data_IF_230718585692
#
_entry.id   IF_230718585692
#
_cell.length_a   1.000
_cell.length_b   1.000
_cell.length_c   1.000
_cell.angle_alpha   90.00
_cell.angle_beta   90.00
_cell.angle_gamma   90.00
#
_symmetry.space_group_name_H-M   'P 1'
#
loop_
_entity.id
_entity.type
_entity.pdbx_description
1 polymer ?
#
# COMPACT_ATOMS: atom_id res chain seq x y z
N UNK A 1 -0.88 -3.07 -16.38
CA UNK A 1 -1.27 -3.94 -15.32
C UNK A 1 -3.06 -4.88 -15.93
N UNK A 2 -4.03 -3.92 -16.12
CA UNK A 2 -5.24 -4.57 -16.41
C UNK A 2 -5.28 -5.13 -17.71
N UNK A 3 -4.58 -4.48 -18.90
CA UNK A 3 -4.69 -5.12 -20.02
C UNK A 3 -4.31 -6.35 -20.46
N UNK A 4 -2.85 -6.76 -19.04
CA UNK A 4 -2.05 -7.79 -19.18
C UNK A 4 -3.29 -8.93 -18.56
N UNK A 5 -3.91 -8.67 -17.69
CA UNK A 5 -4.75 -9.57 -17.07
C UNK A 5 -6.12 -10.08 -17.67
N UNK A 6 -6.31 -9.47 -18.36
CA UNK A 6 -7.41 -9.57 -18.87
C UNK A 6 -6.64 -10.27 -20.60
N UNK A 7 -6.17 -9.99 -21.51
CA UNK A 7 -5.25 -10.95 -22.11
C UNK A 7 -4.54 -12.13 -21.53
N UNK A 8 -4.45 -12.02 -20.43
CA UNK A 8 -3.89 -13.76 -19.69
C UNK A 8 -5.36 -14.07 -19.64
N UNK A 9 -6.17 -13.63 -18.78
CA UNK A 9 -7.44 -14.23 -18.56
C UNK A 9 -8.31 -15.23 -20.23
N UNK A 10 -8.33 -14.04 -20.63
CA UNK A 10 -8.74 -14.24 -22.08
C UNK A 10 -8.03 -15.64 -22.56
N UNK A 11 -6.67 -15.67 -22.43
CA UNK A 11 -6.21 -16.48 -23.31
C UNK A 11 -6.10 -18.03 -22.32
N UNK A 12 -6.16 -17.93 -20.83
CA UNK A 12 -6.59 -19.53 -20.17
C UNK A 12 -7.94 -19.93 -20.34
N UNK A 13 -8.67 -18.91 -20.40
CA UNK A 13 -10.84 -19.60 -20.70
C UNK A 13 -10.26 -19.95 -22.14
N UNK A 14 -9.76 -19.25 -23.21
CA UNK A 14 -9.76 -20.38 -24.62
C UNK A 14 -8.86 -21.50 -24.53
N UNK A 15 -7.81 -21.36 -23.78
CA UNK A 15 -6.91 -22.88 -24.04
C UNK A 15 -7.44 -23.27 -23.40
N UNK A 16 -8.56 -23.17 -22.16
CA UNK A 16 -9.51 -24.36 -21.58
C UNK A 16 -10.66 -24.88 -22.03
N UNK A 17 -11.37 -23.99 -23.28
CA UNK A 17 -11.90 -24.36 -24.19
C UNK A 17 -11.34 -25.35 -25.44
N UNK A 18 -10.67 -25.13 -25.39
CA UNK A 18 -9.58 -25.69 -26.54
C UNK A 18 -9.08 -27.10 -25.66
N UNK A 19 -8.78 -27.45 -24.66
CA UNK A 19 -7.89 -28.19 -24.28
C UNK A 19 -9.34 -29.39 -24.37
N UNK A 20 -10.93 -29.04 -23.65
CA UNK A 20 -11.09 -30.03 -23.46
C UNK A 20 -12.24 -30.48 -24.52
N UNK A 21 -12.72 -29.05 -25.63
CA UNK A 21 -13.08 -29.86 -26.90
C UNK A 21 -12.24 -30.49 -27.81
N UNK A 22 -10.86 -30.22 -27.88
CA UNK A 22 -10.30 -31.00 -28.42
C UNK A 22 -8.80 -31.40 -27.77
N UNK A 23 -8.72 -32.75 -26.98
CA UNK A 23 -7.85 -33.00 -25.74
C UNK A 23 -6.77 -33.54 -26.50
N UNK A 24 -6.67 -34.35 -27.85
CA UNK A 24 -5.23 -34.95 -28.26
C UNK A 24 -4.74 -33.88 -29.21
N UNK A 25 -5.19 -32.52 -29.77
CA UNK A 25 -4.23 -31.67 -30.03
C UNK A 25 -3.28 -30.70 -29.56
N UNK A 26 -3.42 -31.20 -28.34
CA UNK A 26 -1.69 -30.11 -28.48
C UNK A 26 -0.59 -31.33 -28.14
N UNK A 27 -0.98 -32.78 -27.81
CA UNK A 27 0.07 -33.82 -27.65
C UNK A 27 0.32 -33.93 -29.11
N UNK A 28 -0.82 -33.66 -30.06
CA UNK A 28 -0.26 -33.89 -31.91
C UNK A 28 0.70 -32.46 -32.33
N UNK A 29 0.59 -31.58 -31.65
CA UNK A 29 1.48 -30.67 -31.69
C UNK A 29 2.78 -30.54 -31.21
N UNK A 30 2.96 -31.21 -29.80
CA UNK A 30 4.13 -31.48 -29.50
C UNK A 30 4.87 -32.51 -29.69
N UNK A 31 3.96 -33.64 -30.47
CA UNK A 31 4.86 -34.76 -31.01
C UNK A 31 4.72 -35.77 -30.24
N UNK A 32 3.82 -35.83 -29.30
CA UNK A 32 4.16 -36.94 -28.01
C UNK A 32 3.34 -38.02 -27.96
N UNK A 33 2.88 -38.79 -27.38
CA UNK A 33 1.94 -40.46 -27.17
C UNK A 33 0.65 -39.25 -26.63
N UNK A 34 -0.63 -39.68 -26.89
CA UNK A 34 -1.63 -39.34 -26.20
C UNK A 34 -2.08 -40.18 -24.99
N UNK A 35 -2.72 -39.67 -24.16
CA UNK A 35 -2.93 -39.85 -22.92
C UNK A 35 -4.14 -40.56 -23.01
N UNK A 36 -3.46 -41.92 -21.91
CA UNK A 36 -4.42 -43.01 -22.02
C UNK A 36 -6.02 -42.85 -21.49
N UNK A 37 -6.00 -42.06 -20.59
CA UNK A 37 -6.93 -41.56 -20.43
C UNK A 37 -6.86 -40.00 -20.38
N UNK A 38 -7.79 -39.22 -20.96
CA UNK A 38 -8.15 -37.59 -20.96
C UNK A 38 -8.58 -37.10 -19.85
N UNK A 39 -9.11 -37.48 -19.37
CA UNK A 39 -9.85 -37.07 -18.18
C UNK A 39 -9.02 -36.23 -17.26
N UNK A 40 -7.49 -36.84 -16.51
CA UNK A 40 -6.81 -35.60 -16.15
C UNK A 40 -6.73 -34.73 -17.17
N UNK A 41 -6.31 -34.43 -18.62
CA UNK A 41 -6.00 -33.40 -19.79
C UNK A 41 -7.21 -32.21 -19.05
N UNK A 42 -8.64 -33.50 -19.44
CA UNK A 42 -9.82 -31.98 -18.90
C UNK A 42 -9.54 -31.69 -17.82
N UNK A 43 -9.04 -32.01 -16.72
CA UNK A 43 -9.27 -31.49 -15.38
C UNK A 43 -8.10 -30.33 -15.04
N UNK A 44 -7.24 -30.59 -16.16
CA UNK A 44 -5.86 -29.26 -15.97
C UNK A 44 -6.43 -28.12 -17.20
N UNK A 45 -7.40 -28.77 -18.17
CA UNK A 45 -7.84 -27.85 -18.53
C UNK A 45 -8.86 -26.49 -17.80
N UNK A 46 -10.39 -27.56 -17.31
CA UNK A 46 -10.76 -26.64 -15.98
C UNK A 46 -10.19 -25.87 -14.76
N UNK A 47 -9.09 -26.31 -14.24
CA UNK A 47 -8.20 -25.68 -14.03
C UNK A 47 -7.38 -24.20 -14.18
N UNK A 48 -7.16 -24.38 -15.44
CA UNK A 48 -7.02 -23.31 -16.48
C UNK A 48 -7.86 -22.09 -16.73
N UNK A 49 -9.43 -22.79 -16.73
CA UNK A 49 -10.62 -22.13 -16.92
C UNK A 49 -10.73 -21.02 -15.55
N UNK A 50 -10.48 -22.05 -14.98
CA UNK A 50 -10.79 -21.54 -13.53
C UNK A 50 -9.90 -20.50 -13.14
N UNK A 51 -8.46 -20.33 -13.53
CA UNK A 51 -7.55 -19.48 -13.29
C UNK A 51 -7.89 -18.26 -14.46
N UNK A 52 -7.81 -18.57 -15.16
CA UNK A 52 -8.58 -17.73 -16.38
C UNK A 52 -9.73 -16.41 -16.23
N UNK A 53 -10.75 -17.00 -15.29
CA UNK A 53 -11.81 -15.99 -15.18
C UNK A 53 -11.14 -14.97 -13.58
N UNK A 54 -10.66 -15.92 -12.80
CA UNK A 54 -10.05 -15.65 -11.54
C UNK A 54 -9.55 -14.35 -12.07
N UNK A 55 -7.81 -14.69 -13.17
CA UNK A 55 -7.04 -13.17 -13.45
C UNK A 55 -8.05 -12.37 -14.57
N UNK A 56 -9.75 -12.46 -14.97
CA UNK A 56 -10.24 -11.59 -15.55
C UNK A 56 -10.84 -10.58 -14.40
N UNK A 57 -10.97 -11.24 -13.20
CA UNK A 57 -11.73 -10.65 -11.73
C UNK A 57 -10.49 -9.75 -11.49
N UNK A 58 -9.62 -10.43 -11.17
CA UNK A 58 -8.18 -9.61 -10.51
C UNK A 58 -7.93 -8.15 -11.32
N UNK A 59 -8.19 -7.94 -12.98
CA UNK A 59 -7.97 -7.13 -13.94
C UNK A 59 -9.15 -5.96 -13.14
N UNK A 60 -9.85 -5.83 -12.57
CA UNK A 60 -10.31 -4.35 -12.00
C UNK A 60 -9.62 -4.02 -10.97
N UNK A 61 -8.59 -4.54 -10.13
CA UNK A 61 -7.88 -3.99 -9.19
C UNK A 61 -6.55 -4.99 -9.12
N UNK A 62 -5.33 -5.11 -10.11
CA UNK A 62 -4.38 -6.12 -10.08
C UNK A 62 -3.73 -5.54 -8.91
N UNK A 63 -3.51 -4.80 -7.95
CA UNK A 63 -2.65 -4.30 -6.57
C UNK A 63 -3.25 -4.85 -5.95
N UNK A 64 -5.35 -4.65 -5.88
CA UNK A 64 -5.66 -5.26 -4.55
C UNK A 64 -5.55 -6.72 -4.68
N UNK A 65 -5.75 -7.41 -5.67
CA UNK A 65 -5.85 -8.87 -6.49
C UNK A 65 -4.11 -9.28 -6.34
N UNK A 66 -3.04 -8.66 -5.27
CA UNK A 66 -1.96 -9.29 -6.32
C UNK A 66 -2.08 -11.27 -5.71
N UNK A 67 -2.49 -11.72 -5.03
CA UNK A 67 -2.69 -13.07 -4.94
C UNK A 67 -2.92 -13.77 -5.82
N UNK A 68 -3.58 -13.18 -6.78
CA UNK A 68 -4.24 -13.90 -8.39
C UNK A 68 -3.01 -14.28 -8.69
N UNK A 69 -2.77 -13.13 -8.96
CA UNK A 69 -1.26 -12.60 -9.84
C UNK A 69 0.22 -13.51 -9.20
N UNK A 70 0.30 -13.84 -7.82
CA UNK A 70 1.13 -14.80 -7.61
C UNK A 70 0.74 -16.12 -7.90
N UNK A 71 -0.68 -16.42 -7.13
CA UNK A 71 -0.78 -17.79 -8.09
C UNK A 71 -0.44 -18.00 -9.48
N UNK A 72 -0.94 -16.91 -10.34
CA UNK A 72 -0.72 -17.08 -12.10
C UNK A 72 0.99 -17.22 -12.10
N UNK A 73 1.88 -16.63 -11.50
CA UNK A 73 3.13 -16.79 -11.74
C UNK A 73 4.39 -18.13 -10.96
N UNK A 74 3.45 -18.14 -10.24
CA UNK A 74 3.57 -19.59 -9.29
C UNK A 74 3.64 -20.69 -10.16
N UNK A 75 2.18 -21.04 -11.09
CA UNK A 75 2.06 -21.74 -12.16
C UNK A 75 2.91 -21.60 -13.36
N UNK A 76 3.63 -20.52 -13.91
CA UNK A 76 3.92 -20.40 -14.46
C UNK A 76 5.62 -20.97 -14.42
N UNK A 77 5.98 -20.83 -13.33
CA UNK A 77 7.60 -20.99 -12.95
C UNK A 77 7.29 -22.64 -13.14
N UNK A 78 6.31 -23.28 -11.71
CA UNK A 78 6.49 -24.71 -12.14
C UNK A 78 6.64 -25.23 -13.58
N UNK A 79 5.64 -24.67 -14.04
CA UNK A 79 5.46 -25.09 -15.53
C UNK A 79 6.78 -25.79 -16.70
N UNK A 80 6.86 -24.26 -16.41
CA UNK A 80 8.28 -23.75 -17.36
C UNK A 80 9.25 -24.99 -16.52
N UNK A 81 9.37 -25.21 -15.32
CA UNK A 81 10.53 -25.87 -14.64
C UNK A 81 9.90 -27.45 -15.29
N UNK A 82 8.98 -27.82 -14.82
CA UNK A 82 9.03 -28.98 -15.97
C UNK A 82 8.78 -29.33 -16.73
N UNK A 83 8.50 -28.78 -18.25
CA UNK A 83 8.87 -28.59 -19.35
C UNK A 83 10.28 -28.82 -19.52
N UNK A 84 11.01 -27.70 -19.15
CA UNK A 84 12.58 -28.14 -19.17
C UNK A 84 13.09 -29.11 -18.72
N UNK A 85 12.98 -29.64 -17.29
CA UNK A 85 13.20 -30.97 -16.87
C UNK A 85 12.91 -32.14 -18.11
N UNK A 86 11.65 -32.23 -18.89
CA UNK A 86 10.98 -32.72 -19.45
C UNK A 86 11.83 -32.87 -21.04
N UNK A 87 12.37 -31.57 -21.33
CA UNK A 87 13.27 -31.58 -22.40
C UNK A 87 14.99 -31.72 -21.88
N UNK A 88 15.47 -32.13 -20.80
CA UNK A 88 16.23 -32.08 -20.47
C UNK A 88 16.58 -34.29 -20.42
N UNK A 89 15.66 -34.77 -20.15
CA UNK A 89 15.12 -35.72 -20.31
C UNK A 89 15.24 -36.86 -21.51
N UNK A 90 14.76 -35.88 -22.30
CA UNK A 90 14.41 -35.98 -23.57
C UNK A 90 13.21 -36.97 -23.44
N UNK A 91 12.34 -36.87 -22.89
CA UNK A 91 10.39 -36.87 -22.75
C UNK A 91 9.80 -36.49 -23.93
N UNK A 92 10.10 -34.93 -23.82
CA UNK A 92 9.80 -34.19 -24.94
C UNK A 92 10.30 -33.51 -26.23
N UNK A 93 10.39 -33.68 -27.53
CA UNK A 93 11.09 -32.96 -28.55
C UNK A 93 11.47 -31.10 -28.07
N UNK A 94 12.75 -30.98 -28.63
CA UNK A 94 13.32 -29.42 -28.72
C UNK A 94 12.56 -28.92 -29.50
N UNK A 95 12.05 -29.52 -30.52
CA UNK A 95 10.98 -28.60 -31.51
C UNK A 95 9.87 -28.26 -30.78
N UNK A 96 9.23 -28.64 -29.38
CA UNK A 96 8.39 -28.38 -28.81
C UNK A 96 8.18 -27.43 -27.25
N UNK A 97 9.59 -26.85 -27.51
CA UNK A 97 10.18 -25.68 -26.96
C UNK A 97 9.27 -23.96 -26.77
N UNK A 98 9.03 -24.18 -28.27
CA UNK A 98 7.83 -22.89 -28.75
C UNK A 98 6.75 -22.76 -27.96
N UNK A 99 5.98 -24.08 -27.59
CA UNK A 99 4.92 -24.08 -27.45
C UNK A 99 4.74 -23.23 -25.53
N UNK A 100 5.86 -23.98 -24.81
CA UNK A 100 6.20 -23.48 -23.50
C UNK A 100 6.53 -21.55 -23.84
N UNK A 101 7.12 -21.33 -24.72
CA UNK A 101 7.55 -19.91 -25.01
C UNK A 101 6.11 -19.25 -25.18
N UNK A 102 5.11 -19.82 -25.90
CA UNK A 102 3.69 -19.17 -26.49
C UNK A 102 2.98 -19.28 -25.00
N UNK A 103 2.96 -20.19 -24.45
CA UNK A 103 1.69 -20.37 -22.94
C UNK A 103 1.83 -19.86 -21.65
N UNK A 104 3.17 -20.05 -21.61
CA UNK A 104 4.03 -19.86 -20.30
C UNK A 104 4.72 -18.27 -19.75
N UNK A 105 5.84 -18.70 -21.01
CA UNK A 105 6.77 -17.74 -20.78
C UNK A 105 6.61 -16.40 -20.92
N UNK A 106 5.48 -16.07 -21.86
CA UNK A 106 5.52 -14.53 -22.34
C UNK A 106 4.39 -13.94 -21.42
N UNK A 107 4.07 -14.97 -20.36
CA UNK A 107 3.43 -14.46 -19.46
C UNK A 107 4.74 -13.99 -18.09
N UNK A 108 5.42 -14.42 -17.85
CA UNK A 108 6.32 -14.59 -16.78
C UNK A 108 6.76 -12.75 -16.46
N UNK A 109 7.10 -12.44 -17.37
CA UNK A 109 7.79 -10.97 -17.37
C UNK A 109 6.49 -10.44 -17.02
N UNK A 110 5.71 -9.91 -17.61
CA UNK A 110 4.22 -9.01 -17.37
C UNK A 110 4.00 -9.50 -15.69
N UNK A 111 3.60 -10.74 -15.32
CA UNK A 111 3.32 -10.87 -13.90
C UNK A 111 4.15 -10.41 -12.85
N UNK A 112 5.79 -10.88 -12.95
CA UNK A 112 6.86 -10.58 -12.27
C UNK A 112 6.42 -8.52 -12.07
N UNK A 113 6.38 -8.19 -13.13
CA UNK A 113 6.31 -6.63 -13.06
C UNK A 113 5.23 -6.30 -12.26
N UNK A 114 3.83 -6.90 -12.52
CA UNK A 114 2.85 -6.33 -12.02
C UNK A 114 2.88 -6.78 -10.23
N UNK A 115 3.70 -8.20 -10.08
CA UNK A 115 3.56 -8.14 -8.38
C UNK A 115 4.96 -7.37 -7.50
N UNK A 116 5.48 -7.06 -8.39
CA UNK A 116 6.56 -6.10 -8.04
C UNK A 116 6.17 -4.29 -8.26
N UNK A 117 5.57 -4.08 -8.90
CA UNK A 117 4.08 -3.01 -8.56
C UNK A 117 3.20 -3.09 -6.96
N UNK A 118 2.87 -3.79 -6.94
CA UNK A 118 1.83 -4.79 -6.14
C UNK A 118 2.87 -4.12 -4.62
N UNK A 119 4.36 -4.85 -4.44
CA UNK A 119 5.16 -4.80 -3.30
C UNK A 119 4.74 -3.37 -3.08
N UNK A 120 5.37 -2.56 -4.01
CA UNK A 120 5.80 -1.22 -3.96
C UNK A 120 4.55 -0.60 -3.72
N UNK A 121 3.95 -0.90 -4.28
CA UNK A 121 2.31 0.36 -3.88
C UNK A 121 1.69 -0.28 -1.99
N UNK A 122 2.18 -1.74 -2.06
CA UNK A 122 2.24 -1.76 -0.05
C UNK A 122 3.23 -1.04 0.47
N UNK A 123 4.20 -1.37 0.05
CA UNK A 123 5.35 -0.75 0.89
C UNK A 123 6.14 -0.06 0.53
N UNK A 124 5.59 1.38 -0.01
CA UNK A 124 5.87 2.79 -0.64
C UNK A 124 7.13 2.84 -1.66
N UNK A 125 7.59 3.81 -1.55
CA UNK A 125 8.83 4.41 -1.89
C UNK A 125 9.91 4.28 -1.18
N UNK A 126 10.69 3.27 -1.43
CA UNK A 126 12.25 2.79 -0.32
C UNK A 126 12.29 4.49 0.02
N UNK A 127 13.69 4.50 1.16
CA UNK A 127 14.30 5.84 1.84
C UNK A 127 15.52 5.97 0.82
N UNK A 128 15.70 7.25 0.91
CA UNK A 128 17.13 7.75 0.10
C UNK A 128 18.39 7.16 0.82
N UNK A 129 18.34 6.97 2.58
CA UNK A 129 19.21 6.56 3.18
C UNK A 129 18.81 5.76 4.14
N UNK A 130 20.11 4.96 4.69
CA UNK A 130 19.84 3.52 5.38
C UNK A 130 19.64 3.97 6.82
N UNK A 131 20.28 5.18 6.94
CA UNK A 131 19.98 6.30 8.62
C UNK A 131 19.19 7.07 8.67
N UNK A 132 17.94 6.90 9.63
CA UNK A 132 16.93 8.18 9.37
C UNK A 132 17.70 9.34 9.91
N UNK A 133 17.30 10.53 9.24
CA UNK A 133 17.64 12.08 9.53
C UNK A 133 17.50 12.14 11.01
N UNK A 134 18.10 12.61 11.50
CA UNK A 134 18.21 13.27 12.73
C UNK A 134 17.16 14.45 12.87
N UNK A 135 16.27 14.75 13.94
CA UNK A 135 15.41 15.75 14.09
C UNK A 135 15.63 16.95 13.65
N UNK A 136 17.00 17.63 14.43
CA UNK A 136 17.66 18.70 13.25
C UNK A 136 17.70 18.91 11.95
N UNK A 137 18.03 17.72 10.96
CA UNK A 137 18.22 17.35 9.95
C UNK A 137 16.56 17.02 9.38
N UNK A 138 16.20 16.97 9.89
CA UNK A 138 14.55 16.48 9.24
C UNK A 138 13.72 17.93 9.47
N UNK A 139 13.90 18.93 10.60
CA UNK A 139 13.15 20.04 10.74
C UNK A 139 13.81 21.20 9.82
N UNK A 140 14.63 21.23 9.29
CA UNK A 140 15.89 22.03 7.83
C UNK A 140 15.48 21.65 6.74
N UNK A 141 15.17 20.07 6.79
CA UNK A 141 14.85 20.10 5.02
C UNK A 141 13.52 19.76 4.82
N UNK A 142 12.20 20.03 5.57
CA UNK A 142 11.17 19.52 5.32
C UNK A 142 9.99 20.85 5.78
N UNK A 143 10.09 21.11 4.71
CA UNK A 143 9.02 22.50 3.90
C UNK A 143 7.04 22.53 4.41
N UNK A 144 7.00 22.42 4.81
CA UNK A 144 4.98 23.17 5.23
C UNK A 144 4.84 23.82 3.64
N UNK A 145 3.40 24.09 2.94
CA UNK A 145 2.43 24.69 2.39
C UNK A 145 2.59 25.83 2.29
N UNK A 146 3.10 26.49 3.37
CA UNK A 146 2.94 27.71 3.22
C UNK A 146 4.76 28.22 2.83
N UNK A 147 5.78 27.49 2.44
CA UNK A 147 6.91 27.81 2.48
C UNK A 147 8.13 28.08 3.51
N UNK A 148 7.80 27.53 5.20
CA UNK A 148 8.63 27.63 5.71
C UNK A 148 9.32 26.53 6.30
N UNK A 149 10.19 26.26 6.29
CA UNK A 149 10.61 24.55 7.53
C UNK A 149 9.94 24.59 8.76
N UNK A 150 9.80 23.25 8.81
CA UNK A 150 9.89 22.74 10.04
C UNK A 150 10.38 23.28 11.20
N UNK A 151 11.75 23.64 10.97
CA UNK A 151 12.40 24.28 11.97
C UNK A 151 12.20 25.97 12.12
N UNK A 152 11.53 26.75 11.40
CA UNK A 152 11.14 27.83 11.48
C UNK A 152 9.97 28.62 12.01
N UNK A 153 9.14 27.38 11.57
CA UNK A 153 7.55 27.38 11.86
C UNK A 153 7.65 26.86 13.26
N UNK A 154 8.61 26.02 13.73
CA UNK A 154 8.85 25.44 15.21
C UNK A 154 9.05 26.41 16.18
N UNK A 155 9.77 27.69 15.50
CA UNK A 155 10.32 28.61 16.70
C UNK A 155 9.16 29.93 16.76
N UNK A 156 7.98 29.99 15.93
CA UNK A 156 7.20 30.91 15.78
C UNK A 156 5.83 30.26 16.68
N UNK A 157 5.69 29.17 16.87
CA UNK A 157 4.58 28.76 17.52
C UNK A 157 4.59 26.81 17.55
N UNK A 158 4.08 26.59 18.70
CA UNK A 158 3.71 25.23 18.92
C UNK A 158 3.16 24.61 17.89
N UNK A 159 3.68 23.61 17.34
CA UNK A 159 3.32 22.64 16.13
C UNK A 159 2.48 21.43 16.78
N UNK A 160 1.47 20.96 16.43
CA UNK A 160 1.16 19.86 16.24
C UNK A 160 0.69 18.92 15.27
N UNK A 161 1.78 18.06 15.14
CA UNK A 161 2.06 17.27 13.86
C UNK A 161 1.25 16.12 13.72
N UNK A 162 0.86 15.66 12.91
CA UNK A 162 0.04 14.92 12.57
C UNK A 162 0.21 13.94 11.11
N UNK A 163 0.92 13.15 11.48
CA UNK A 163 1.10 11.89 10.60
C UNK A 163 0.28 10.54 9.98
N UNK A 164 -0.14 11.25 9.08
CA UNK A 164 -1.25 10.49 8.23
C UNK A 164 -1.04 8.85 8.04
N UNK A 165 -1.44 7.92 8.13
CA UNK A 165 -0.90 6.61 6.92
C UNK A 165 -1.50 6.38 5.28
N UNK A 166 -2.27 6.80 4.54
CA UNK A 166 -2.43 6.62 3.70
C UNK A 166 -3.77 7.33 3.16
N UNK A 167 -3.87 8.01 2.46
CA UNK A 167 -5.50 9.06 2.14
C UNK A 167 -6.42 7.62 1.34
N UNK A 168 -6.03 6.34 1.34
CA UNK A 168 -7.37 5.43 0.60
C UNK A 168 -7.94 4.38 2.67
N UNK A 169 -6.68 4.80 3.08
CA UNK A 169 -7.00 4.45 4.72
C UNK A 169 -8.68 4.48 5.42
N UNK A 170 -9.15 3.40 6.07
CA UNK A 170 -10.88 3.74 6.64
C UNK A 170 -10.29 5.52 7.66
N UNK A 171 -9.56 4.64 8.39
CA UNK A 171 -9.20 6.00 9.82
C UNK A 171 -8.30 6.89 8.84
N UNK A 172 -7.50 7.20 8.29
CA UNK A 172 -7.44 8.54 7.37
C UNK A 172 -8.53 8.98 6.82
N UNK A 173 -9.18 8.72 6.06
CA UNK A 173 -10.83 9.57 5.75
C UNK A 173 -11.43 9.59 6.78
N UNK A 174 -11.54 9.01 7.91
CA UNK A 174 -12.39 9.34 8.97
C UNK A 174 -11.90 10.55 9.93
N UNK A 175 -10.49 10.44 10.24
CA UNK A 175 -9.46 11.38 10.59
C UNK A 175 -9.79 12.90 9.79
N UNK A 176 -9.73 12.67 8.55
CA UNK A 176 -10.11 13.88 7.74
C UNK A 176 -11.58 14.44 7.68
N UNK A 177 -12.50 13.56 7.92
CA UNK A 177 -13.74 14.32 8.05
C UNK A 177 -14.24 14.83 9.48
N UNK A 178 -13.20 14.65 10.31
CA UNK A 178 -12.98 15.73 11.51
C UNK A 178 -12.11 16.34 11.96
N UNK A 179 -11.50 16.93 10.36
CA UNK A 179 -10.39 17.48 10.47
C UNK A 179 -10.38 18.69 11.19
N UNK A 180 -12.04 19.81 11.02
CA UNK A 180 -12.43 20.80 11.58
C UNK A 180 -12.31 20.55 13.37
N UNK A 181 -12.87 19.57 13.46
CA UNK A 181 -12.68 19.21 15.75
C UNK A 181 -11.01 19.35 15.77
N UNK A 182 -9.87 18.38 15.02
CA UNK A 182 -8.67 18.13 15.42
C UNK A 182 -8.02 19.83 14.99
N UNK A 183 -8.28 20.47 14.26
CA UNK A 183 -7.85 22.14 14.16
C UNK A 183 -8.11 22.73 15.32
N UNK A 184 -9.55 23.16 15.64
CA UNK A 184 -10.09 23.58 16.76
C UNK A 184 -9.19 23.26 18.12
N UNK A 185 -9.31 22.23 18.29
CA UNK A 185 -8.69 21.48 19.55
C UNK A 185 -6.93 21.89 19.22
N UNK A 186 -6.57 22.08 18.40
CA UNK A 186 -4.69 22.50 18.34
C UNK A 186 -5.27 23.81 18.49
N UNK A 187 -6.20 24.38 18.02
CA UNK A 187 -6.41 26.13 18.38
C UNK A 187 -6.38 27.13 19.74
N UNK A 188 -7.15 25.97 20.10
CA UNK A 188 -7.47 26.09 21.80
C UNK A 188 -6.26 25.87 22.36
N UNK A 189 -5.42 25.04 22.52
CA UNK A 189 -4.35 25.02 23.33
C UNK A 189 -2.89 25.74 22.27
N UNK A 190 -3.60 26.70 21.55
CA UNK A 190 -2.25 27.91 20.94
C UNK A 190 -1.42 26.92 20.11
N UNK A 191 -1.27 26.04 19.89
CA UNK A 191 -0.72 25.08 18.88
C UNK A 191 -1.51 25.60 17.26
N UNK A 192 -0.37 25.08 16.13
CA UNK A 192 -0.77 24.84 14.83
C UNK A 192 -0.92 23.97 14.39
N UNK A 193 -2.25 22.84 13.78
CA UNK A 193 -1.85 21.79 12.93
C UNK A 193 -1.21 21.85 12.26
N UNK A 194 -0.77 20.85 11.95
CA UNK A 194 0.31 20.25 10.65
C UNK A 194 0.18 18.86 10.13
N UNK A 195 -0.82 18.86 8.35
CA UNK A 195 -0.63 17.14 8.39
C UNK A 195 0.88 16.57 7.69
N UNK A 196 0.99 15.73 7.75
CA UNK A 196 2.27 15.10 7.18
C UNK A 196 1.58 14.03 6.48
N UNK A 197 1.72 13.39 4.73
CA UNK A 197 1.72 12.62 4.39
C UNK A 197 2.36 12.25 3.16
N UNK A 198 2.14 10.72 2.58
CA UNK A 198 3.03 10.14 1.70
C UNK A 198 2.74 10.35 0.32
N UNK A 199 1.88 11.21 -0.33
CA UNK A 199 1.50 11.72 -1.28
C UNK A 199 2.85 12.92 -2.00
N UNK A 200 3.01 13.11 -2.95
CA UNK A 200 3.98 13.91 -3.86
C UNK A 200 2.91 15.36 -3.51
N UNK A 201 4.30 16.87 -2.81
CA UNK A 201 3.46 17.75 -3.29
C UNK A 201 2.38 18.12 -4.41
N UNK A 202 1.43 19.11 -4.17
CA UNK A 202 0.16 18.92 -4.81
C UNK A 202 -0.72 17.93 -5.31
N UNK A 203 -0.50 16.76 -5.02
CA UNK A 203 -1.68 15.10 -5.36
C UNK A 203 -2.60 15.30 -3.77
N UNK A 204 -2.22 15.98 -3.10
CA UNK A 204 -3.22 15.50 -1.70
C UNK A 204 -4.64 16.32 -2.04
N UNK A 205 -4.20 17.34 -2.39
CA UNK A 205 -5.52 18.58 -3.13
C UNK A 205 -6.90 17.41 -3.45
N UNK A 206 -6.75 16.92 -4.06
CA UNK A 206 -7.85 15.21 -4.36
C UNK A 206 -8.22 14.72 -3.28
N UNK A 207 -7.86 14.84 -2.27
CA UNK A 207 -8.25 13.87 -1.23
C UNK A 207 -8.67 15.13 0.24
N UNK A 208 -8.04 16.29 0.43
CA UNK A 208 -8.37 17.28 1.43
C UNK A 208 -8.58 18.43 0.49
N UNK A 209 -9.94 18.75 0.28
CA UNK A 209 -11.09 19.73 -0.37
C UNK A 209 -10.85 20.95 0.35
N UNK A 210 -10.79 21.97 0.30
CA UNK A 210 -10.61 23.12 0.33
C UNK A 210 -10.95 23.70 1.40
N UNK A 211 -11.12 22.59 2.60
CA UNK A 211 -11.44 22.84 3.95
C UNK A 211 -9.86 23.35 4.70
N UNK A 212 -9.74 24.73 4.70
CA UNK A 212 -9.54 25.19 5.64
C UNK A 212 -8.06 26.31 6.46
N UNK A 213 -7.35 25.96 5.05
CA UNK A 213 -6.16 26.50 5.51
C UNK A 213 -4.80 25.44 6.63
N UNK A 214 -4.94 24.62 6.23
CA UNK A 214 -4.11 23.43 7.26
C UNK A 214 -2.96 23.51 6.52
N UNK A 215 -2.11 23.68 7.49
CA UNK A 215 -0.62 23.10 7.41
C UNK A 215 -0.20 21.68 6.62
N UNK A 216 0.73 22.07 5.74
CA UNK A 216 0.72 20.36 5.08
C UNK A 216 2.26 20.24 4.88
N UNK A 217 2.76 18.84 4.75
CA UNK A 217 3.79 18.45 4.23
C UNK A 217 3.96 17.42 4.01
N UNK A 218 4.68 16.84 2.76
CA UNK A 218 4.56 16.06 1.73
C UNK A 218 6.03 14.88 2.06
N UNK A 219 6.33 14.29 2.35
CA UNK A 219 7.08 13.16 2.68
C UNK A 219 6.91 11.80 2.26
N UNK A 220 6.73 11.33 0.39
CA UNK A 220 7.18 9.91 0.00
C UNK A 220 7.77 9.25 0.65
N UNK A 221 9.18 9.14 0.75
CA UNK A 221 9.90 8.24 1.25
C UNK A 221 9.67 8.04 2.88
N UNK A 222 8.66 8.96 3.07
CA UNK A 222 9.05 8.30 4.85
C UNK A 222 10.13 8.54 5.43
N UNK A 223 10.76 9.79 5.27
CA UNK A 223 12.15 10.17 5.84
C UNK A 223 11.99 10.89 7.23
N UNK A 224 10.89 11.81 7.06
CA UNK A 224 10.40 12.73 8.65
C UNK A 224 9.67 11.49 9.24
N UNK A 225 8.86 10.56 8.83
CA UNK A 225 8.25 9.77 9.40
C UNK A 225 9.52 8.85 10.58
N UNK A 226 10.15 8.43 9.27
CA UNK A 226 11.11 7.55 10.38
C UNK A 226 12.23 8.85 11.26
N UNK A 227 12.60 10.00 11.05
CA UNK A 227 13.14 11.12 11.99
C UNK A 227 12.19 10.98 13.02
N UNK A 228 10.94 10.53 13.30
CA UNK A 228 10.41 10.81 13.96
C UNK A 228 9.93 9.50 14.94
N UNK A 229 10.67 8.72 14.63
CA UNK A 229 10.41 7.31 15.17
C UNK A 229 9.40 6.40 14.41
N UNK A 230 8.64 6.99 14.01
CA UNK A 230 7.20 5.91 13.06
C UNK A 230 8.08 5.27 12.06
N UNK A 231 7.41 3.88 12.07
CA UNK A 231 8.54 2.67 11.16
C UNK A 231 7.18 2.66 10.52
N UNK A 232 7.33 0.65 10.18
CA UNK A 232 6.49 -0.15 8.91
C UNK A 232 5.55 -0.50 10.17
N UNK A 233 4.38 -0.45 10.53
CA UNK A 233 3.84 -1.94 10.74
C UNK A 233 3.99 -3.34 10.42
N UNK A 234 3.88 -4.10 11.76
CA UNK A 234 4.18 -5.48 12.01
C UNK A 234 2.62 -6.39 10.76
N UNK A 235 2.52 -7.63 10.65
CA UNK A 235 1.59 -8.25 10.54
C UNK A 235 0.30 -7.70 11.36
N UNK A 236 0.31 -8.23 12.88
CA UNK A 236 -0.52 -8.08 13.72
C UNK A 236 -1.32 -6.23 13.77
N UNK A 237 -0.08 -5.24 13.54
CA UNK A 237 -0.59 -4.30 13.96
C UNK A 237 -1.29 -3.44 12.38
N UNK A 238 -1.08 -4.23 11.71
CA UNK A 238 -1.67 -3.57 10.27
C UNK A 238 -3.10 -4.58 10.17
N UNK A 239 -2.87 -5.98 10.44
CA UNK A 239 -4.05 -6.75 9.85
C UNK A 239 -4.71 -7.58 11.67
N UNK A 240 -4.62 -7.27 12.57
CA UNK A 240 -4.75 -8.02 13.51
C UNK A 240 -6.57 -7.77 13.56
N UNK A 241 -6.94 -9.06 14.67
CA UNK A 241 -8.16 -8.49 15.12
C UNK A 241 -9.15 -7.26 15.39
N UNK A 242 -8.32 -6.66 16.19
CA UNK A 242 -8.60 -4.97 16.88
C UNK A 242 -9.22 -4.16 15.62
N UNK A 243 -8.22 -4.37 14.46
CA UNK A 243 -8.04 -3.33 13.02
C UNK A 243 -9.18 -3.90 12.47
N UNK A 244 -9.55 -5.28 11.94
CA UNK A 244 -10.92 -5.73 11.30
C UNK A 244 -11.61 -5.33 12.32
N UNK A 245 -11.76 -5.28 13.65
CA UNK A 245 -12.74 -4.99 14.09
C UNK A 245 -13.60 -3.05 14.65
N UNK A 246 -12.43 -2.69 13.94
CA UNK A 246 -12.92 -1.38 14.17
C UNK A 246 -12.68 -0.88 12.60
N UNK A 247 -12.38 -1.62 11.95
CA UNK A 247 -12.67 -1.17 10.46
C UNK A 247 -14.19 -1.98 9.60
N UNK A 248 -14.69 -2.83 10.60
CA UNK A 248 -15.68 -3.27 10.16
C UNK A 248 -16.87 -1.71 10.87
N UNK A 249 -16.92 -1.46 11.91
CA UNK A 249 -17.14 0.33 12.86
C UNK A 249 -17.21 0.79 11.89
N UNK A 250 -15.98 1.37 11.17
CA UNK A 250 -15.76 2.55 10.00
C UNK A 250 -16.77 2.62 9.31
N UNK A 251 -16.80 0.81 8.18
CA UNK A 251 -17.87 0.88 6.84
C UNK A 251 -19.03 1.28 7.43
N UNK A 252 -19.90 0.98 8.66
CA UNK A 252 -21.07 1.57 8.89
C UNK A 252 -21.39 3.03 9.14
N UNK A 253 -19.91 3.32 9.26
CA UNK A 253 -19.79 5.31 9.58
C UNK A 253 -19.54 5.90 8.42
N UNK A 254 -19.72 4.86 6.68
CA UNK A 254 -19.66 5.46 5.96
C UNK A 254 -18.33 5.74 5.17
N UNK A 255 -17.00 4.74 6.04
CA UNK A 255 -15.78 5.27 5.26
C UNK A 255 -14.98 3.57 5.25
N UNK A 256 -15.57 3.14 3.63
CA UNK A 256 -15.01 1.92 3.33
C UNK A 256 -13.57 1.97 2.99
N UNK A 257 -13.58 0.53 2.27
CA UNK A 257 -11.61 0.98 1.81
C UNK A 257 -11.28 1.38 0.65
N UNK A 258 -10.84 2.47 0.76
CA UNK A 258 -10.46 3.30 -0.28
C UNK A 258 -9.38 2.84 -1.14
N UNK A 259 -8.92 3.52 -2.20
CA UNK A 259 -7.35 3.24 -3.44
C UNK A 259 -6.45 3.14 -2.31
N UNK A 260 -5.42 2.80 -2.64
CA UNK A 260 -4.33 3.18 -1.45
C UNK A 260 -3.22 3.90 -2.39
N UNK A 261 -3.09 4.96 -1.14
CA UNK A 261 -2.74 6.56 -1.96
C UNK A 261 -1.44 6.52 -1.12
N UNK A 262 -0.10 6.04 -0.43
CA UNK A 262 0.97 6.01 0.36
C UNK A 262 1.62 5.04 0.34
N UNK A 263 2.39 4.45 1.15
CA UNK A 263 2.71 3.45 2.34
C UNK A 263 1.82 2.53 2.93
N UNK A 264 1.56 1.35 2.12
CA UNK A 264 0.19 0.81 2.96
C UNK A 264 1.04 -0.27 4.22
N UNK A 265 2.30 0.34 4.63
CA UNK A 265 2.57 -0.40 5.82
C UNK A 265 3.21 0.98 6.77
N UNK A 266 3.15 1.77 6.76
CA UNK A 266 3.74 3.30 7.50
C UNK A 266 2.37 3.37 8.11
N UNK A 267 3.55 3.61 9.64
CA UNK A 267 2.27 3.80 10.78
C UNK A 267 2.31 5.41 11.16
N UNK A 268 0.60 5.52 11.55
CA UNK A 268 0.56 7.18 11.84
C UNK A 268 1.56 7.33 13.52
N UNK A 269 0.95 8.96 13.56
CA UNK A 269 1.13 9.23 14.74
C UNK A 269 1.29 10.80 15.03
N UNK A 270 0.91 11.47 16.49
CA UNK A 270 0.60 12.87 16.31
C UNK A 270 1.75 13.16 17.39
N UNK A 271 2.37 14.51 17.19
CA UNK A 271 3.20 14.30 17.85
C UNK A 271 3.32 16.54 18.29
N UNK A 272 3.80 16.88 19.30
CA UNK A 272 4.07 18.41 19.53
C UNK A 272 5.27 18.63 19.45
N UNK A 273 5.83 19.76 18.32
CA UNK A 273 6.90 20.17 18.38
C UNK A 273 6.98 21.54 18.35
N UNK A 274 7.73 21.98 18.91
CA UNK A 274 8.61 23.17 19.43
C UNK A 274 10.09 23.37 19.34
N UNK A 275 10.30 24.60 18.82
CA UNK A 275 12.06 24.91 19.01
C UNK A 275 12.56 24.06 18.34
N UNK A 276 11.79 23.14 17.43
CA UNK A 276 13.07 22.49 17.11
C UNK A 276 13.39 21.07 17.61
N UNK A 277 12.69 20.65 18.86
CA UNK A 277 11.88 19.20 19.45
C UNK A 277 11.24 18.72 19.84
N UNK A 278 10.80 17.75 19.83
CA UNK A 278 9.94 16.97 20.25
C UNK A 278 9.22 17.11 21.78
N UNK A 279 8.03 17.97 22.22
CA UNK A 279 7.92 18.30 23.28
C UNK A 279 6.91 17.12 23.60
N UNK A 280 6.05 16.07 23.02
CA UNK A 280 5.20 15.29 23.53
C UNK A 280 5.28 13.97 22.09
N UNK A 281 4.79 13.01 21.80
CA UNK A 281 4.35 11.73 21.02
C UNK A 281 3.75 11.00 21.73
N UNK A 282 2.63 10.48 20.79
CA UNK A 282 1.80 9.52 20.63
C UNK A 282 2.23 8.64 19.15
N UNK A 283 3.12 7.91 19.22
CA UNK A 283 3.12 7.04 17.80
C UNK A 283 1.79 6.04 17.79
N UNK A 284 1.08 5.67 16.70
CA UNK A 284 -0.07 4.70 17.31
C UNK A 284 0.70 3.53 17.16
N UNK A 285 -0.07 2.59 17.70
CA UNK A 285 0.11 1.24 18.27
C UNK A 285 -0.31 0.26 16.97
N UNK A 286 -1.79 0.73 16.46
CA UNK A 286 -2.20 -0.20 15.88
C UNK A 286 -2.69 1.29 14.19
N UNK A 287 -2.59 0.47 13.20
CA UNK A 287 -2.90 1.44 11.52
C UNK A 287 -4.19 1.83 12.11
N UNK A 288 -5.34 1.45 13.24
CA UNK A 288 -7.10 1.74 13.76
C UNK A 288 -6.83 3.02 15.05
N UNK A 289 -5.43 3.23 15.17
CA UNK A 289 -5.65 4.52 16.25
C UNK A 289 -6.14 5.72 15.58
N UNK A 290 -6.75 6.40 16.72
CA UNK A 290 -6.66 8.03 15.66
C UNK A 290 -5.90 8.70 16.81
N UNK A 291 -5.53 10.26 16.53
CA UNK A 291 -4.63 11.33 17.55
C UNK A 291 -5.59 11.43 18.48
N UNK A 292 -5.24 11.58 19.26
CA UNK A 292 -5.79 12.28 20.97
C UNK A 292 -5.32 12.98 21.20
N UNK A 293 -5.32 14.34 20.49
CA UNK A 293 -4.67 15.62 20.84
C UNK A 293 -5.18 16.13 22.24
N UNK A 294 -5.91 16.00 23.08
CA UNK A 294 -5.99 16.06 24.62
C UNK A 294 -5.03 15.46 24.79
N UNK A 295 -5.12 14.28 24.92
CA UNK A 295 -4.31 13.30 25.54
C UNK A 295 -2.22 13.72 25.54
N UNK A 296 -2.63 14.37 24.20
CA UNK A 296 -0.94 14.88 23.91
C UNK A 296 -0.54 15.81 24.65
N UNK A 297 -1.70 17.43 24.51
CA UNK A 297 -1.35 18.25 25.33
C UNK A 297 -1.52 18.58 26.80
N UNK A 298 -2.24 17.50 27.70
CA UNK A 298 -2.02 16.83 28.94
C UNK A 298 -0.92 16.85 29.45
N UNK A 299 0.24 15.87 28.59
CA UNK A 299 1.70 15.81 28.89
C UNK A 299 2.69 17.01 29.18
N UNK A 300 2.18 18.49 28.82
CA UNK A 300 2.70 19.88 28.99
C UNK A 300 2.35 20.49 29.99
N UNK A 301 3.86 20.61 30.75
CA UNK A 301 3.22 21.58 31.95
C UNK A 301 2.31 22.58 31.54
N UNK A 302 1.35 22.92 32.39
CA UNK A 302 0.04 24.02 32.75
C UNK A 302 1.01 25.35 32.19
N UNK A 303 0.61 25.90 31.26
CA UNK A 303 1.38 27.35 31.27
C UNK A 303 1.19 27.97 32.47
N UNK A 304 2.28 28.45 33.07
CA UNK A 304 2.17 29.16 34.31
C UNK A 304 1.23 30.39 34.08
N UNK A 305 0.59 30.26 34.98
CA UNK A 305 -0.70 31.63 34.83
C UNK A 305 0.20 33.43 34.73
N UNK A 306 -0.29 33.75 33.65
CA UNK A 306 0.58 35.10 33.68
C UNK A 306 0.10 35.60 35.31
N UNK A 307 1.22 36.22 35.48
CA UNK A 307 1.53 36.50 37.01
C UNK A 307 0.61 37.89 36.66
N UNK A 308 -0.61 38.02 37.39
CA UNK A 308 -1.41 38.71 37.67
C UNK A 308 -0.56 40.59 38.48
N UNK A 309 0.48 41.01 37.61
CA UNK A 309 0.66 42.45 38.21
C UNK A 309 -0.28 43.14 38.35
N UNK A 310 -0.28 43.36 39.72
CA UNK A 310 -1.02 44.17 41.15
C UNK A 310 0.01 45.75 40.24
N UNK A 311 -0.93 46.20 40.10
CA UNK A 311 -0.46 47.94 40.12
C UNK A 311 -1.74 48.60 40.53
#
# INVERSE_FOLDING_TARGET
>A
MRKVLLAAGFYHVVFAIWANVFPCQWFDWMGVEHPNHPLMWHAVGFAMGVLGVAMTLAARNPIKHWGIVLIGLLKFSVVITGFLSALYHRQIPLSSAWMMVADDLIWWVPFSVILWASIRAHTGVPPTRSEPYSIKEASNSYYLSNGKTLAEASQEKLLALVFLRHFGCTFTRQLLRGLEHIQREADAHGAELVLVHMLQSGRESEYINDHGGVLRISDPRCELYRAFGLGKGGFLELFGPHVWWRGAISIFKGCGVGHLAGDGLQMPGAFLFRSGRIVSSQPARSASDLPDLPALFEALPSPASRDTVSA
#
